data_IF_921999071721
#
_entry.id   IF_921999071721
#
_cell.length_a   1.000
_cell.length_b   1.000
_cell.length_c   1.000
_cell.angle_alpha   90.00
_cell.angle_beta   90.00
_cell.angle_gamma   90.00
#
_symmetry.space_group_name_H-M   'P 1'
#
loop_
_entity.id
_entity.type
_entity.pdbx_description
1 polymer ?
#
# COMPACT_ATOMS: atom_id res chain seq x y z
N UNK A 1 24.94 -3.02 -6.74
CA UNK A 1 24.11 -2.67 -6.41
C UNK A 1 22.99 -1.95 -7.23
N UNK A 2 21.89 -2.18 -7.53
CA UNK A 2 21.06 -1.97 -8.12
C UNK A 2 19.58 -1.19 -7.24
N UNK A 3 19.16 0.24 -7.70
CA UNK A 3 18.40 0.79 -7.38
C UNK A 3 17.04 0.44 -7.43
N UNK A 4 15.97 0.21 -6.63
CA UNK A 4 14.54 0.13 -7.12
C UNK A 4 13.72 0.98 -6.80
N UNK A 5 12.63 1.20 -8.04
CA UNK A 5 11.74 2.44 -8.02
C UNK A 5 10.71 1.69 -7.84
N UNK A 6 9.84 2.47 -6.74
CA UNK A 6 8.92 2.32 -6.31
C UNK A 6 7.82 3.55 -6.91
N UNK A 7 7.01 3.78 -7.95
CA UNK A 7 6.59 4.90 -7.98
C UNK A 7 4.98 4.93 -7.13
N UNK A 8 4.40 5.92 -6.81
CA UNK A 8 3.40 6.49 -5.90
C UNK A 8 2.11 6.79 -6.92
N UNK A 9 1.19 5.95 -6.76
CA UNK A 9 0.13 5.83 -7.98
C UNK A 9 -0.95 7.02 -6.90
N UNK A 10 -0.48 8.09 -6.24
CA UNK A 10 -1.45 9.15 -5.63
C UNK A 10 -0.86 9.70 -6.80
N UNK A 11 0.08 10.08 -7.57
CA UNK A 11 0.40 11.31 -8.43
C UNK A 11 -0.37 10.96 -9.89
N UNK A 12 -1.43 9.40 -10.03
CA UNK A 12 -2.03 9.24 -11.30
C UNK A 12 -3.49 9.81 -11.09
N UNK A 13 -4.21 9.76 -12.38
CA UNK A 13 -5.35 10.23 -13.05
C UNK A 13 -6.00 8.73 -11.73
N UNK A 14 -6.80 9.42 -11.16
CA UNK A 14 -7.70 8.11 -10.77
C UNK A 14 -8.56 7.68 -11.71
N UNK A 15 -8.97 8.67 -12.92
CA UNK A 15 -10.41 8.11 -13.41
C UNK A 15 -9.64 7.68 -14.05
N UNK A 16 -8.55 6.79 -14.90
CA UNK A 16 -7.94 5.63 -15.48
C UNK A 16 -6.49 5.08 -14.60
N UNK A 17 -7.16 4.61 -13.10
CA UNK A 17 -5.97 4.31 -12.41
C UNK A 17 -5.46 3.07 -12.93
N UNK A 18 -6.06 1.82 -13.89
CA UNK A 18 -5.95 0.86 -13.90
C UNK A 18 -4.89 1.01 -15.23
N UNK A 19 -5.10 2.03 -16.13
CA UNK A 19 -4.34 2.03 -17.21
C UNK A 19 -2.75 3.08 -16.61
N UNK A 20 -2.92 3.75 -15.80
CA UNK A 20 -2.03 4.14 -15.25
C UNK A 20 -0.82 3.02 -14.39
N UNK A 21 -1.06 1.85 -13.84
CA UNK A 21 -0.11 1.40 -13.32
C UNK A 21 -0.03 0.20 -14.45
N UNK A 22 -0.91 0.05 -15.79
CA UNK A 22 0.00 -0.36 -16.69
C UNK A 22 1.10 -0.06 -17.32
N UNK A 23 1.22 1.29 -17.20
CA UNK A 23 1.58 1.87 -17.51
C UNK A 23 3.30 2.11 -16.72
N UNK A 24 3.12 2.36 -15.43
CA UNK A 24 3.85 2.14 -15.15
C UNK A 24 4.51 0.88 -15.03
N UNK A 25 4.12 0.01 -15.36
CA UNK A 25 4.73 -1.20 -15.11
C UNK A 25 5.44 -1.15 -16.42
N UNK A 26 4.80 -0.65 -17.43
CA UNK A 26 5.69 -1.01 -18.76
C UNK A 26 7.07 -0.08 -18.85
N UNK A 27 6.66 0.94 -17.85
CA UNK A 27 8.01 1.92 -18.29
C UNK A 27 9.27 1.28 -17.03
N UNK A 28 8.80 0.27 -16.65
CA UNK A 28 10.28 -0.08 -15.96
C UNK A 28 10.12 -0.28 -14.31
N UNK A 29 9.49 0.15 -13.65
CA UNK A 29 9.20 0.43 -12.24
C UNK A 29 9.37 -0.82 -11.44
N UNK A 30 10.03 -0.82 -10.17
CA UNK A 30 10.33 -2.54 -9.49
C UNK A 30 8.77 -2.79 -8.78
N UNK A 31 8.17 -1.77 -8.37
CA UNK A 31 7.30 -1.83 -7.33
C UNK A 31 5.89 -1.12 -7.92
N UNK A 32 4.93 -1.14 -7.36
CA UNK A 32 3.74 -0.48 -7.01
C UNK A 32 3.46 0.06 -6.13
N UNK A 33 4.02 1.59 -5.76
CA UNK A 33 3.31 2.08 -4.24
C UNK A 33 2.13 2.46 -3.80
N UNK A 34 1.71 2.43 -3.06
CA UNK A 34 0.12 2.92 -2.85
C UNK A 34 0.03 3.39 -1.75
N UNK A 35 -0.18 5.08 -1.49
CA UNK A 35 -0.03 5.51 -0.10
C UNK A 35 -1.81 5.90 0.51
N UNK A 36 -1.89 5.30 1.46
CA UNK A 36 -3.00 5.28 1.85
C UNK A 36 -3.45 6.20 3.17
N UNK A 37 -4.50 7.01 3.02
CA UNK A 37 -4.54 8.41 4.11
C UNK A 37 -5.92 7.99 4.37
N UNK A 38 -6.34 8.47 5.90
CA UNK A 38 -7.97 8.54 5.91
C UNK A 38 -8.25 9.99 6.51
N UNK A 39 -7.92 10.56 6.15
CA UNK A 39 -7.79 12.11 6.46
C UNK A 39 -7.99 12.46 8.00
N UNK A 40 -7.45 11.53 8.82
CA UNK A 40 -6.96 11.30 10.16
C UNK A 40 -5.88 11.54 10.68
N UNK A 41 -5.17 10.68 10.88
CA UNK A 41 -3.53 10.38 10.94
C UNK A 41 -3.07 11.66 10.42
N UNK A 42 -3.16 11.72 8.89
CA UNK A 42 -2.62 12.56 7.81
C UNK A 42 -4.28 13.53 7.35
N UNK A 43 -3.66 14.70 6.96
CA UNK A 43 -5.03 15.74 6.67
C UNK A 43 -5.48 15.31 4.98
N UNK A 44 -5.13 14.33 4.29
CA UNK A 44 -5.52 13.68 3.44
C UNK A 44 -6.20 12.33 2.90
N UNK A 45 -7.47 12.28 2.25
CA UNK A 45 -7.91 11.13 2.28
C UNK A 45 -7.72 10.56 0.96
N UNK A 46 -7.15 9.13 0.27
CA UNK A 46 -7.14 8.89 -0.86
C UNK A 46 -8.04 7.49 -1.37
N UNK A 47 -7.38 6.32 -0.99
CA UNK A 47 -8.10 5.04 -1.48
C UNK A 47 -8.65 4.21 -0.30
N UNK A 48 -8.96 3.22 -0.87
CA UNK A 48 -8.90 1.70 0.50
C UNK A 48 -9.01 0.63 -0.55
N UNK A 49 -9.49 -0.72 -0.20
CA UNK A 49 -8.92 -1.78 0.00
C UNK A 49 -9.50 -2.47 -1.09
N UNK A 50 -10.35 -1.76 -1.68
CA UNK A 50 -11.16 -2.29 -2.82
C UNK A 50 -10.89 -1.20 -4.30
N UNK A 51 -9.93 -0.20 -3.89
CA UNK A 51 -9.24 0.29 -5.30
C UNK A 51 -8.15 -0.32 -5.51
N UNK A 52 -7.07 -0.92 -4.37
CA UNK A 52 -5.68 -2.05 -4.62
C UNK A 52 -6.48 -3.39 -5.25
N UNK A 53 -7.49 -3.44 -5.05
CA UNK A 53 -8.14 -4.92 -5.29
C UNK A 53 -8.39 -5.02 -6.91
N UNK A 54 -8.99 -3.70 -7.12
CA UNK A 54 -9.85 -3.79 -8.57
C UNK A 54 -8.83 -3.17 -9.60
N UNK A 55 -7.18 -3.18 -8.62
CA UNK A 55 -6.17 -2.66 -9.79
C UNK A 55 -4.66 -3.66 -9.14
N UNK A 56 -5.32 -4.65 -8.73
CA UNK A 56 -4.10 -5.84 -8.89
C UNK A 56 -3.70 -6.81 -9.76
N UNK A 57 -4.68 -6.54 -10.02
CA UNK A 57 -4.32 -7.63 -12.02
C UNK A 57 -3.67 -6.73 -12.94
N UNK A 58 -3.48 -5.81 -13.00
CA UNK A 58 -3.33 -4.50 -13.93
C UNK A 58 -1.43 -4.92 -13.75
N UNK A 59 -1.16 -5.54 -13.35
CA UNK A 59 0.65 -5.23 -13.17
C UNK A 59 0.98 -6.65 -12.03
N UNK A 60 1.84 -7.34 -12.72
CA UNK A 60 2.76 -8.28 -12.06
C UNK A 60 3.72 -7.80 -10.92
N UNK A 61 3.95 -6.79 -11.02
CA UNK A 61 4.99 -6.21 -9.81
C UNK A 61 4.72 -6.33 -8.32
N UNK A 62 5.19 -6.07 -7.36
CA UNK A 62 4.79 -6.62 -6.09
C UNK A 62 4.14 -5.33 -5.73
N UNK A 63 2.97 -4.74 -5.05
CA UNK A 63 2.49 -4.23 -4.33
C UNK A 63 2.64 -3.01 -3.10
N UNK A 64 3.52 -2.02 -2.98
CA UNK A 64 3.91 -1.82 -1.73
C UNK A 64 2.64 -0.91 -1.06
N UNK A 65 1.88 -1.26 -0.45
CA UNK A 65 1.09 0.16 0.37
C UNK A 65 1.24 0.10 1.65
N UNK A 66 1.18 1.66 1.74
CA UNK A 66 2.18 2.36 2.58
C UNK A 66 0.53 3.15 3.57
N UNK A 67 0.43 2.66 4.81
CA UNK A 67 -1.06 2.92 5.42
C UNK A 67 -0.12 3.61 6.35
N UNK A 68 -1.00 5.45 6.03
CA UNK A 68 -0.91 5.99 6.90
C UNK A 68 -2.35 6.80 7.56
N UNK A 69 -2.81 5.58 8.18
CA UNK A 69 -4.34 5.84 8.74
C UNK A 69 -4.40 5.14 10.61
N UNK A 70 -5.27 5.84 11.07
CA UNK A 70 -5.33 5.64 12.52
C UNK A 70 -6.93 4.82 12.74
N UNK A 71 -7.25 4.04 13.36
CA UNK A 71 -6.34 3.15 13.35
C UNK A 71 -6.22 2.31 12.48
N UNK A 72 -4.74 1.48 12.51
CA UNK A 72 -4.19 0.82 11.55
C UNK A 72 -4.62 -0.99 11.90
N UNK A 73 -4.29 -1.29 12.59
CA UNK A 73 -4.79 -2.82 12.84
C UNK A 73 -5.85 -3.88 12.24
N UNK A 74 -7.15 -2.77 12.44
CA UNK A 74 -8.13 -3.55 11.63
C UNK A 74 -8.29 -3.32 10.08
N UNK A 75 -7.30 -2.45 9.51
CA UNK A 75 -7.02 -2.64 8.00
C UNK A 75 -6.12 -3.22 7.78
N UNK A 76 -5.40 -3.41 8.09
CA UNK A 76 -3.90 -4.63 7.31
C UNK A 76 -4.56 -5.66 6.80
N UNK A 77 -5.13 -6.82 7.35
CA UNK A 77 -5.80 -7.67 6.32
C UNK A 77 -6.11 -7.91 5.13
N UNK A 78 -7.00 -6.35 5.54
CA UNK A 78 -8.23 -6.30 4.25
C UNK A 78 -7.16 -5.71 2.83
N UNK A 79 -5.83 -5.28 3.58
CA UNK A 79 -5.12 -4.70 2.01
C UNK A 79 -4.76 -5.48 1.52
N UNK A 80 -3.59 -6.74 2.79
CA UNK A 80 -3.66 -8.66 2.40
C UNK A 80 -4.37 -8.90 1.19
N UNK A 81 -5.45 -8.82 1.58
CA UNK A 81 -6.26 -9.93 1.00
C UNK A 81 -6.67 -9.08 -0.29
N UNK A 82 -6.53 -7.70 -0.68
CA UNK A 82 -6.99 -6.89 -1.81
C UNK A 82 -5.31 -7.03 -2.76
N UNK A 83 -4.73 -7.54 -2.30
CA UNK A 83 -3.40 -8.17 -2.82
C UNK A 83 -1.74 -7.16 -2.69
N UNK A 84 -1.91 -6.60 -1.29
CA UNK A 84 -0.76 -5.77 -0.95
C UNK A 84 0.50 -6.86 -1.01
N UNK A 85 1.65 -7.23 -1.20
CA UNK A 85 2.80 -7.35 -1.15
C UNK A 85 3.78 -7.37 0.37
N UNK A 86 3.58 -6.04 0.31
CA UNK A 86 4.60 -5.03 1.33
C UNK A 86 3.46 -4.20 2.02
N UNK A 87 3.32 -4.46 3.56
CA UNK A 87 2.88 -3.25 4.02
C UNK A 87 3.60 -2.31 5.07
N UNK A 88 3.60 -1.05 4.85
CA UNK A 88 4.61 -0.41 6.05
C UNK A 88 3.28 0.41 6.95
N UNK A 89 3.22 0.43 8.19
CA UNK A 89 2.66 1.66 9.05
C UNK A 89 3.62 2.03 9.76
N UNK A 90 2.94 3.25 10.57
CA UNK A 90 3.67 4.12 11.71
C UNK A 90 3.14 3.72 12.86
N UNK A 91 4.27 3.38 13.59
CA UNK A 91 3.91 3.14 14.92
C UNK A 91 3.14 3.91 15.84
N UNK A 92 3.36 5.38 15.17
CA UNK A 92 2.45 6.39 16.23
C UNK A 92 0.48 6.05 15.90
N UNK A 93 0.43 5.22 14.84
CA UNK A 93 -0.95 4.99 14.18
C UNK A 93 -1.72 3.90 14.88
N UNK A 94 -0.83 2.97 15.91
CA UNK A 94 -1.16 2.08 16.96
C UNK A 94 -0.64 1.76 18.02
N UNK A 95 -1.10 1.71 19.38
CA UNK A 95 -0.87 1.72 20.27
C UNK A 95 -0.33 0.46 20.69
N UNK A 96 -0.02 -0.90 19.70
CA UNK A 96 0.28 -1.91 20.32
C UNK A 96 1.09 -2.32 18.83
N UNK A 97 2.44 -1.82 17.93
CA UNK A 97 3.16 -2.12 17.20
C UNK A 97 3.55 -3.37 17.71
N UNK A 98 4.66 -3.80 18.30
CA UNK A 98 4.16 -5.42 18.35
C UNK A 98 3.32 -6.58 18.24
N UNK A 99 2.15 -6.05 18.75
CA UNK A 99 1.26 -7.18 18.37
C UNK A 99 1.11 -7.29 16.62
N UNK A 100 1.04 -6.16 16.02
CA UNK A 100 0.49 -5.70 14.78
C UNK A 100 1.74 -6.78 14.48
N UNK A 101 2.69 -6.34 14.49
CA UNK A 101 4.00 -7.12 13.62
C UNK A 101 3.92 -8.63 14.02
N UNK A 102 3.61 -9.02 15.33
CA UNK A 102 3.70 -10.51 15.11
C UNK A 102 2.28 -11.10 14.80
N UNK A 103 1.15 -10.65 14.80
CA UNK A 103 -0.08 -10.79 14.38
C UNK A 103 0.13 -10.98 13.04
N UNK A 104 0.66 -10.29 12.27
CA UNK A 104 0.96 -9.99 10.32
C UNK A 104 2.32 -10.67 10.09
N UNK A 105 3.48 -10.94 10.64
CA UNK A 105 4.45 -11.47 10.37
C UNK A 105 4.62 -12.76 9.29
N UNK A 106 3.70 -13.35 9.40
CA UNK A 106 3.80 -14.62 8.26
C UNK A 106 3.11 -14.21 7.20
N UNK A 107 2.55 -13.28 7.33
CA UNK A 107 1.90 -12.57 6.03
C UNK A 107 2.91 -11.93 5.14
N UNK A 108 2.60 -10.75 3.78
CA UNK A 108 3.33 -10.35 3.27
C UNK A 108 4.43 -9.36 4.06
N UNK A 109 5.49 -9.14 3.68
CA UNK A 109 6.62 -8.20 4.52
C UNK A 109 5.36 -6.86 5.12
N UNK A 110 5.96 -6.63 6.27
CA UNK A 110 5.17 -5.88 6.59
C UNK A 110 6.15 -4.68 7.70
N UNK A 111 6.23 -3.69 7.61
CA UNK A 111 7.17 -2.62 7.69
C UNK A 111 6.66 -1.34 8.51
N UNK A 112 7.80 -0.90 9.79
CA UNK A 112 7.74 0.13 10.64
C UNK A 112 8.26 1.50 10.08
N UNK A 113 7.64 2.30 9.64
CA UNK A 113 8.07 3.50 9.06
C UNK A 113 7.93 4.82 10.75
#
# INVERSE_FOLDING_TARGET
>A
MSVKISPSILASDFSSLGDEVVNITQAGADYIHVDVMDGHFVPNLTIGPDVVKSIRDKSSLPFDVHLMIDPVQPYIEKFVEAGADIVSVHPEANDDTEAVSYTHLTLPTILLV
#
